data_IF_859213978294
#
_entry.id   IF_859213978294
#
_cell.length_a   1.000
_cell.length_b   1.000
_cell.length_c   1.000
_cell.angle_alpha   90.00
_cell.angle_beta   90.00
_cell.angle_gamma   90.00
#
_symmetry.space_group_name_H-M   'P 1'
#
loop_
_entity.id
_entity.type
_entity.pdbx_description
1 polymer ?
#
# COMPACT_ATOMS: atom_id res chain seq x y z
N UNK A 1 11.14 -40.30 21.53
CA UNK A 1 10.89 -39.27 22.44
C UNK A 1 12.07 -38.15 22.07
N UNK A 2 11.50 -37.46 21.08
CA UNK A 2 12.71 -35.99 20.64
C UNK A 2 13.25 -35.42 21.62
N UNK A 3 14.41 -36.02 22.33
CA UNK A 3 14.66 -34.62 23.16
C UNK A 3 15.45 -33.55 23.15
N UNK A 4 15.53 -33.25 21.44
CA UNK A 4 16.27 -32.33 20.81
C UNK A 4 15.13 -30.68 20.85
N UNK A 5 15.51 -29.96 20.87
CA UNK A 5 14.66 -28.63 20.76
C UNK A 5 14.35 -28.40 19.64
N UNK A 6 13.21 -28.33 19.56
CA UNK A 6 12.71 -27.85 18.02
C UNK A 6 12.43 -26.04 17.47
N UNK A 7 13.35 -25.66 18.12
CA UNK A 7 13.12 -24.26 18.01
C UNK A 7 13.97 -23.87 16.57
N UNK A 8 15.11 -25.13 16.35
CA UNK A 8 16.03 -24.47 15.45
C UNK A 8 15.10 -24.97 13.86
N UNK A 9 13.66 -25.29 14.18
CA UNK A 9 12.42 -25.28 13.21
C UNK A 9 11.64 -24.50 12.51
N UNK A 10 11.36 -23.74 14.03
CA UNK A 10 10.67 -22.69 14.16
C UNK A 10 11.14 -21.60 13.60
N UNK A 11 10.21 -20.30 12.67
CA UNK A 11 10.54 -19.46 12.14
C UNK A 11 9.55 -18.35 12.91
N UNK A 12 10.02 -16.86 12.86
CA UNK A 12 8.95 -15.85 13.29
C UNK A 12 7.65 -15.47 12.16
N UNK A 13 6.50 -15.50 12.60
CA UNK A 13 5.69 -15.71 11.50
C UNK A 13 5.42 -13.54 12.13
N UNK A 14 6.97 -12.67 11.98
CA UNK A 14 6.18 -11.37 12.13
C UNK A 14 6.18 -10.62 11.00
N UNK A 15 5.55 -10.41 9.83
CA UNK A 15 5.48 -9.96 8.71
C UNK A 15 5.33 -8.49 8.61
N UNK A 16 5.59 -7.60 9.35
CA UNK A 16 5.59 -5.95 9.81
C UNK A 16 6.98 -5.43 9.15
N UNK A 17 6.69 -4.50 8.32
CA UNK A 17 8.03 -3.68 7.47
C UNK A 17 8.56 -2.52 8.56
N UNK A 18 9.54 -2.22 8.61
CA UNK A 18 10.66 -1.71 9.20
C UNK A 18 10.64 -0.16 8.88
N UNK A 19 10.07 0.53 9.37
CA UNK A 19 10.74 1.93 9.32
C UNK A 19 9.57 3.30 9.69
N UNK A 20 10.43 4.32 10.99
CA UNK A 20 10.19 5.66 10.71
C UNK A 20 10.04 6.64 12.26
N UNK A 21 11.18 7.22 12.69
CA UNK A 21 11.17 7.65 13.67
C UNK A 21 11.92 9.12 13.93
N UNK A 22 11.61 9.88 12.24
CA UNK A 22 12.05 11.44 12.10
C UNK A 22 11.31 12.70 11.71
N UNK A 23 10.17 12.51 11.70
CA UNK A 23 9.23 14.06 11.03
C UNK A 23 7.91 14.23 11.50
N UNK A 24 8.16 13.73 12.66
CA UNK A 24 6.56 13.54 13.96
C UNK A 24 6.07 15.20 13.72
N UNK A 25 6.63 15.90 14.07
CA UNK A 25 6.20 17.09 14.26
C UNK A 25 5.13 18.18 12.86
N UNK A 26 6.28 17.75 11.90
CA UNK A 26 5.56 18.34 10.73
C UNK A 26 4.58 17.79 10.10
N UNK A 27 4.77 16.12 10.13
CA UNK A 27 3.34 15.62 9.52
C UNK A 27 2.51 15.71 10.44
N UNK A 28 2.43 15.92 12.01
CA UNK A 28 1.22 16.38 13.05
C UNK A 28 0.89 17.37 12.36
N UNK A 29 1.51 18.43 12.11
CA UNK A 29 1.14 20.04 11.31
C UNK A 29 0.03 19.73 10.53
N UNK A 30 0.76 19.09 9.44
CA UNK A 30 -0.39 18.93 8.24
C UNK A 30 -1.44 18.30 8.48
N UNK A 31 -1.30 17.45 9.32
CA UNK A 31 -2.36 16.52 9.51
C UNK A 31 -3.39 17.39 10.35
N UNK A 32 -3.48 18.40 10.89
CA UNK A 32 -3.90 19.01 11.74
C UNK A 32 -4.61 20.31 11.08
N UNK A 33 -4.29 20.39 10.05
CA UNK A 33 -4.07 22.16 8.97
C UNK A 33 -5.43 21.42 8.26
N UNK A 34 -4.90 19.30 7.80
CA UNK A 34 -5.88 19.26 6.63
C UNK A 34 -6.68 19.00 7.07
N UNK A 35 -7.20 18.50 8.44
CA UNK A 35 -8.43 17.92 9.41
C UNK A 35 -9.24 19.15 9.30
N UNK A 36 -8.24 20.45 9.71
CA UNK A 36 -9.36 21.49 10.12
C UNK A 36 -9.73 22.53 8.74
N UNK A 37 -9.15 22.38 7.51
CA UNK A 37 -9.63 22.78 6.69
C UNK A 37 -10.42 21.79 5.85
N UNK A 38 -10.91 19.89 6.03
CA UNK A 38 -11.58 19.53 5.61
C UNK A 38 -12.97 19.58 6.57
N UNK A 39 -13.11 19.91 7.85
CA UNK A 39 -14.41 19.93 8.83
C UNK A 39 -14.77 21.76 8.18
N UNK A 40 -13.57 22.80 7.52
CA UNK A 40 -14.56 24.12 7.73
C UNK A 40 -14.97 23.84 6.23
N UNK A 41 -14.35 22.56 5.08
CA UNK A 41 -14.73 22.18 3.77
C UNK A 41 -16.73 21.96 4.28
N UNK A 42 -16.61 21.05 5.31
CA UNK A 42 -18.15 20.02 5.15
C UNK A 42 -18.87 21.00 5.88
N UNK A 43 -18.44 21.64 6.72
CA UNK A 43 -19.17 22.55 7.34
C UNK A 43 -19.77 23.73 6.76
N UNK A 44 -18.63 24.48 6.23
CA UNK A 44 -19.12 25.61 4.93
C UNK A 44 -19.90 25.51 4.22
N UNK A 45 -19.23 24.29 3.19
CA UNK A 45 -19.97 23.84 2.24
C UNK A 45 -21.76 23.42 2.55
N UNK A 46 -21.91 22.88 3.36
CA UNK A 46 -23.29 22.92 4.26
C UNK A 46 -23.97 24.28 4.46
N UNK A 47 -23.55 24.72 5.03
CA UNK A 47 -23.99 26.24 5.40
C UNK A 47 -23.95 26.68 4.25
N UNK A 48 -23.12 27.40 3.30
CA UNK A 48 -23.08 27.69 1.85
C UNK A 48 -23.71 27.18 0.85
N UNK A 49 -24.62 25.82 1.19
CA UNK A 49 -25.37 25.02 -0.05
C UNK A 49 -24.55 24.35 -0.51
N UNK A 50 -23.31 24.79 -0.78
CA UNK A 50 -22.71 23.94 -2.29
C UNK A 50 -22.34 22.47 -2.20
N UNK A 51 -22.84 21.68 -3.27
CA UNK A 51 -22.08 20.09 -2.77
C UNK A 51 -21.20 20.01 -3.38
N UNK A 52 -20.46 20.89 -4.33
CA UNK A 52 -19.26 20.45 -4.74
C UNK A 52 -18.30 20.77 -3.85
N UNK A 53 -18.25 21.92 -2.73
CA UNK A 53 -17.44 21.71 -1.52
C UNK A 53 -17.54 20.51 -0.12
N UNK A 54 -18.87 20.49 -0.39
CA UNK A 54 -19.49 19.84 0.69
C UNK A 54 -18.33 17.87 0.17
N UNK A 55 -18.48 17.93 -1.00
CA UNK A 55 -17.72 16.24 -1.61
C UNK A 55 -16.46 16.47 -1.59
N UNK A 56 -15.71 18.11 -1.81
CA UNK A 56 -14.21 17.91 -1.39
C UNK A 56 -13.81 17.82 -0.03
N UNK A 57 -14.49 18.55 0.88
CA UNK A 57 -14.29 18.33 2.19
C UNK A 57 -14.20 16.59 2.92
N UNK A 58 -15.53 15.80 2.23
CA UNK A 58 -15.53 14.65 1.96
C UNK A 58 -14.38 13.71 1.64
N UNK A 59 -13.80 13.56 0.61
CA UNK A 59 -13.07 13.82 -0.31
C UNK A 59 -11.52 13.84 0.82
N UNK A 60 -11.20 15.28 1.53
CA UNK A 60 -10.17 15.08 2.27
C UNK A 60 -10.58 14.31 3.85
N UNK A 61 -11.48 14.09 4.27
CA UNK A 61 -12.06 13.15 5.07
C UNK A 61 -11.76 11.79 5.58
N UNK A 62 -12.00 11.25 3.68
CA UNK A 62 -11.76 9.98 3.51
C UNK A 62 -10.29 9.40 3.49
N UNK A 63 -9.08 10.31 2.67
CA UNK A 63 -7.98 10.50 3.10
C UNK A 63 -7.25 10.20 4.95
N UNK A 64 -8.12 11.32 5.70
CA UNK A 64 -7.35 11.22 7.12
C UNK A 64 -7.83 10.00 7.72
N UNK A 65 -9.44 9.58 7.77
CA UNK A 65 -9.97 8.76 8.23
C UNK A 65 -9.21 7.18 7.68
N UNK A 66 -9.11 6.90 6.65
CA UNK A 66 -8.44 6.24 5.82
C UNK A 66 -6.71 5.80 6.54
N UNK A 67 -5.74 6.84 6.39
CA UNK A 67 -4.85 7.25 7.47
C UNK A 67 -4.84 6.37 9.14
N UNK A 68 -5.56 7.12 9.50
CA UNK A 68 -6.15 7.22 10.92
C UNK A 68 -6.27 5.62 11.29
N UNK A 69 -7.38 4.35 10.83
CA UNK A 69 -7.91 3.47 10.42
C UNK A 69 -6.63 2.54 10.25
N UNK A 70 -5.79 3.28 9.24
CA UNK A 70 -4.35 1.97 8.66
C UNK A 70 -3.21 2.48 10.18
N UNK A 71 -3.22 3.00 10.54
CA UNK A 71 -2.62 3.55 11.81
C UNK A 71 -2.88 3.11 13.17
N UNK A 72 -4.18 2.58 13.33
CA UNK A 72 -4.39 2.01 14.25
C UNK A 72 -4.62 -0.01 13.91
N UNK A 73 -4.63 0.14 12.92
CA UNK A 73 -4.46 -1.13 12.25
C UNK A 73 -2.84 -1.53 11.97
N UNK A 74 -2.02 -0.99 11.73
CA UNK A 74 -0.61 -1.31 12.60
C UNK A 74 -0.25 -1.45 13.92
N UNK A 75 -0.74 -0.53 14.81
CA UNK A 75 -0.97 -0.13 16.06
C UNK A 75 -0.87 -1.93 16.62
N UNK A 76 -2.74 -2.38 16.00
CA UNK A 76 -3.40 -3.60 16.37
C UNK A 76 -2.17 -4.85 15.94
N UNK A 77 -2.17 -4.32 14.50
CA UNK A 77 -0.99 -5.70 14.16
C UNK A 77 0.12 -5.87 15.15
N UNK A 78 0.81 -4.87 15.32
CA UNK A 78 2.16 -4.98 16.25
C UNK A 78 2.06 -5.43 17.23
N UNK A 79 0.96 -4.70 18.10
CA UNK A 79 0.60 -5.11 19.60
C UNK A 79 0.32 -7.03 19.78
N UNK A 80 0.23 -7.37 18.58
CA UNK A 80 -0.68 -9.28 18.68
C UNK A 80 0.03 -10.00 17.36
N UNK A 81 1.10 -9.12 17.38
CA UNK A 81 1.98 -9.80 16.58
C UNK A 81 2.52 -11.53 16.66
N UNK A 82 2.72 -11.25 18.04
CA UNK A 82 3.18 -12.65 18.60
C UNK A 82 2.09 -14.00 19.22
N UNK A 83 0.78 -12.85 18.98
CA UNK A 83 -0.71 -14.07 19.56
C UNK A 83 -1.01 -15.46 18.60
N UNK A 84 -1.00 -16.24 19.28
CA UNK A 84 -0.77 -17.93 18.54
C UNK A 84 -2.14 -18.18 17.81
N UNK A 85 -3.39 -17.18 18.65
CA UNK A 85 -4.53 -16.92 17.47
C UNK A 85 -4.42 -16.32 15.71
N UNK A 86 -3.27 -15.80 15.22
CA UNK A 86 -3.25 -15.41 14.11
C UNK A 86 -1.94 -16.45 13.34
N UNK A 87 -2.20 -17.60 13.55
CA UNK A 87 -1.57 -18.53 12.56
C UNK A 87 -0.57 -17.92 11.53
N UNK A 88 -1.11 -17.26 10.69
CA UNK A 88 -0.20 -16.81 9.66
C UNK A 88 0.40 -15.00 10.10
N UNK A 89 0.19 -15.00 10.91
CA UNK A 89 0.73 -13.57 11.73
C UNK A 89 -0.73 -12.71 11.49
N UNK A 90 -0.04 -11.58 11.81
CA UNK A 90 -1.18 -10.31 11.23
C UNK A 90 -1.27 -9.00 10.58
N UNK A 91 -0.28 -9.78 9.74
CA UNK A 91 0.36 -8.93 8.28
C UNK A 91 -1.32 -8.43 7.35
N UNK A 92 -2.21 -9.25 7.52
CA UNK A 92 -3.18 -8.95 6.85
C UNK A 92 -4.26 -7.92 7.29
N UNK A 93 -4.38 -7.49 8.54
CA UNK A 93 -4.94 -6.49 9.21
C UNK A 93 -4.77 -5.26 9.02
N UNK A 94 -3.40 -5.24 7.61
CA UNK A 94 -3.59 -3.40 7.10
C UNK A 94 -4.93 -3.30 5.96
N UNK A 95 -4.57 -4.62 5.29
CA UNK A 95 -5.70 -5.19 4.30
C UNK A 95 -6.93 -4.52 4.44
N UNK A 96 -7.72 -5.47 5.59
CA UNK A 96 -8.54 -5.90 6.39
C UNK A 96 -9.06 -3.60 6.79
N UNK A 97 -8.54 -3.00 7.25
CA UNK A 97 -8.48 -1.79 7.32
C UNK A 97 -8.77 -1.04 6.15
N UNK A 98 -7.54 -1.14 5.16
CA UNK A 98 -7.86 -0.83 3.72
C UNK A 98 -9.63 -1.17 3.31
N UNK A 99 -9.35 -2.39 2.81
CA UNK A 99 -11.19 -2.26 2.95
C UNK A 99 -12.21 -2.18 3.39
N UNK A 100 -12.00 -1.88 4.76
CA UNK A 100 -13.05 -1.60 5.27
C UNK A 100 -13.09 -0.17 5.10
N UNK A 101 -12.20 0.79 4.78
CA UNK A 101 -11.99 2.27 4.30
C UNK A 101 -12.77 2.91 3.71
N UNK A 102 -12.44 1.69 2.50
CA UNK A 102 -12.99 1.96 0.82
C UNK A 102 -14.35 1.88 0.91
N UNK A 103 -15.07 0.85 1.90
CA UNK A 103 -16.38 0.38 1.75
C UNK A 103 -17.18 1.50 2.55
N UNK A 104 -16.52 2.46 3.61
CA UNK A 104 -16.98 3.76 4.05
C UNK A 104 -17.20 5.07 3.42
N UNK A 105 -16.05 4.72 2.85
CA UNK A 105 -15.81 5.68 1.11
C UNK A 105 -17.07 5.52 0.40
N UNK A 106 -16.68 4.58 -0.11
CA UNK A 106 -17.75 4.22 -1.13
C UNK A 106 -19.56 4.50 -0.92
N UNK A 107 -20.19 4.56 0.37
CA UNK A 107 -21.07 4.68 0.71
C UNK A 107 -21.23 6.41 1.14
N UNK A 108 -20.42 6.96 1.27
CA UNK A 108 -20.36 8.13 1.98
C UNK A 108 -20.57 8.84 0.40
N UNK A 109 -19.35 8.54 -0.27
CA UNK A 109 -19.81 9.07 -2.02
C UNK A 109 -21.08 9.09 -2.26
N UNK A 110 -21.48 7.49 -2.26
CA UNK A 110 -23.46 7.60 -2.86
C UNK A 110 -23.97 8.39 -2.14
N UNK A 111 -23.74 9.02 -0.82
CA UNK A 111 -24.75 9.51 -0.04
C UNK A 111 -24.51 10.91 -0.81
N UNK A 112 -23.49 11.48 -1.47
CA UNK A 112 -23.28 12.51 -2.04
C UNK A 112 -23.88 12.97 -3.25
N UNK A 113 -23.39 11.53 -4.08
CA UNK A 113 -24.41 11.55 -5.58
C UNK A 113 -25.63 11.80 -5.17
N UNK A 114 -26.35 10.56 -4.35
CA UNK A 114 -27.91 10.90 -4.21
C UNK A 114 -28.21 12.26 -3.83
N UNK A 115 -27.62 13.37 -3.20
CA UNK A 115 -28.28 14.39 -2.80
C UNK A 115 -27.99 15.73 -3.57
N UNK A 116 -26.92 14.96 -4.76
CA UNK A 116 -26.48 15.96 -5.76
C UNK A 116 -27.22 15.92 -7.13
N UNK A 117 -27.97 14.75 -6.88
CA UNK A 117 -29.09 14.46 -8.09
C UNK A 117 -30.01 15.01 -7.66
N UNK A 118 -30.76 15.00 -6.01
CA UNK A 118 -32.12 15.54 -5.98
C UNK A 118 -32.05 16.89 -5.87
N UNK A 119 -30.61 17.36 -5.73
CA UNK A 119 -30.28 19.57 -5.61
C UNK A 119 -30.27 19.60 -7.21
N UNK A 120 -30.55 18.80 -7.97
CA UNK A 120 -30.53 19.59 -9.72
C UNK A 120 -32.27 19.27 -9.83
N UNK A 121 -32.99 18.65 -8.94
CA UNK A 121 -34.41 18.70 -9.42
C UNK A 121 -35.14 19.82 -8.35
N UNK A 122 -34.41 20.08 -7.36
CA UNK A 122 -34.73 20.71 -5.89
C UNK A 122 -33.60 21.50 -5.92
N UNK A 123 -33.32 22.52 -6.73
CA UNK A 123 -32.07 23.15 -6.49
C UNK A 123 -32.36 24.07 -4.78
N UNK A 124 -31.35 24.45 -4.04
CA UNK A 124 -31.09 25.27 -2.94
C UNK A 124 -30.65 26.53 -2.93
N UNK A 125 -30.70 27.23 -2.47
CA UNK A 125 -29.95 28.74 -2.19
C UNK A 125 -28.04 28.26 -2.40
N UNK A 126 -27.73 28.54 -3.35
CA UNK A 126 -25.91 28.71 -2.91
C UNK A 126 -25.55 30.12 -2.95
N UNK A 127 -25.09 30.21 -1.44
CA UNK A 127 -23.99 31.47 -1.03
C UNK A 127 -22.71 31.28 -2.14
N UNK A 128 -22.89 31.64 -3.41
CA UNK A 128 -21.54 31.42 -4.38
C UNK A 128 -20.15 32.01 -3.69
N UNK A 129 -20.32 32.97 -3.80
CA UNK A 129 -19.15 33.96 -3.40
C UNK A 129 -18.22 33.10 -2.07
N UNK A 130 -18.84 33.18 -0.54
CA UNK A 130 -18.46 32.52 0.43
C UNK A 130 -18.14 30.76 -0.20
N UNK A 131 -19.28 30.32 -0.65
CA UNK A 131 -18.39 28.67 -1.02
C UNK A 131 -17.35 28.81 -2.03
N UNK A 132 -17.04 29.71 -2.85
CA UNK A 132 -15.84 30.22 -3.56
C UNK A 132 -14.84 30.12 -3.08
N UNK A 133 -14.85 31.22 -2.02
CA UNK A 133 -13.74 31.63 -1.00
C UNK A 133 -12.99 30.22 -0.43
N UNK A 134 -14.26 29.63 0.27
CA UNK A 134 -13.60 28.52 1.00
C UNK A 134 -13.06 27.15 0.12
N UNK A 135 -13.43 27.07 -0.64
CA UNK A 135 -12.80 25.82 -2.35
C UNK A 135 -11.61 26.80 -2.44
N UNK A 136 -11.41 28.05 -2.73
CA UNK A 136 -9.90 28.44 -2.93
C UNK A 136 -8.99 28.08 -1.63
N UNK A 137 -9.30 28.59 -0.94
CA UNK A 137 -8.37 28.26 0.68
C UNK A 137 -7.91 27.31 0.69
N UNK A 138 -9.06 26.11 0.46
CA UNK A 138 -8.94 24.92 0.54
C UNK A 138 -7.72 23.97 -0.52
N UNK A 139 -8.15 24.38 -1.47
CA UNK A 139 -7.17 24.33 -2.83
C UNK A 139 -5.60 25.13 -2.52
N UNK A 140 -5.76 26.11 -1.59
CA UNK A 140 -4.37 26.42 -1.37
C UNK A 140 -4.03 26.08 -0.29
N UNK A 141 -4.32 25.24 1.01
CA UNK A 141 -4.08 24.30 2.05
C UNK A 141 -3.28 23.01 1.24
N UNK A 142 -4.70 22.66 0.85
CA UNK A 142 -3.56 21.35 -0.06
C UNK A 142 -2.76 21.17 -0.70
N UNK A 143 -2.16 22.34 -1.59
CA UNK A 143 -0.88 22.41 -2.08
C UNK A 143 -0.07 22.71 -1.42
N UNK A 144 0.01 23.74 -0.25
CA UNK A 144 0.65 24.16 0.47
C UNK A 144 1.11 23.05 1.52
N UNK A 145 0.36 21.89 2.25
CA UNK A 145 0.39 20.64 2.55
C UNK A 145 1.12 19.75 1.84
N UNK A 146 1.15 19.73 0.77
CA UNK A 146 2.20 18.40 -0.17
C UNK A 146 3.29 19.58 -0.28
N UNK A 147 3.04 20.66 -0.40
CA UNK A 147 4.57 21.64 -0.65
C UNK A 147 5.69 21.34 0.49
N UNK A 148 4.75 21.09 1.67
CA UNK A 148 5.44 20.95 3.16
C UNK A 148 6.14 19.39 3.67
N UNK A 149 5.20 18.30 2.49
CA UNK A 149 5.77 16.73 2.92
C UNK A 149 6.77 16.67 1.33
N UNK A 150 6.97 17.71 0.30
CA UNK A 150 8.12 17.26 -0.34
C UNK A 150 9.04 18.19 -0.28
N UNK A 151 9.15 19.09 0.35
CA UNK A 151 10.42 19.98 0.85
C UNK A 151 11.80 19.18 1.50
N UNK A 152 11.00 18.04 2.79
CA UNK A 152 11.39 17.34 3.64
C UNK A 152 12.25 16.18 2.77
N UNK A 153 11.89 16.27 1.76
CA UNK A 153 12.77 14.37 1.06
C UNK A 153 13.59 15.58 0.54
N UNK A 154 13.96 16.94 0.52
CA UNK A 154 14.88 17.05 -0.86
C UNK A 154 16.15 17.70 0.12
N UNK A 155 15.74 17.76 1.94
CA UNK A 155 17.47 18.31 2.32
C UNK A 155 17.43 17.03 2.70
N UNK A 156 17.74 15.83 2.75
CA UNK A 156 18.61 14.88 3.43
C UNK A 156 19.75 14.43 2.31
N UNK A 157 19.62 15.00 1.51
CA UNK A 157 21.04 14.39 0.14
C UNK A 157 22.43 15.31 0.49
N UNK A 158 22.44 16.37 1.26
CA UNK A 158 23.78 17.06 0.66
C UNK A 158 24.45 16.73 2.24
N UNK A 159 25.79 16.09 1.91
CA UNK A 159 26.49 16.17 3.37
C UNK A 159 27.03 15.18 3.34
N UNK A 160 27.96 14.34 2.16
CA UNK A 160 29.53 13.95 2.89
C UNK A 160 30.16 14.03 1.60
N UNK A 161 30.73 15.17 0.96
CA UNK A 161 31.78 15.20 0.14
C UNK A 161 33.08 14.57 0.80
N UNK A 162 33.88 13.59 0.72
CA UNK A 162 35.00 13.15 1.10
C UNK A 162 35.97 13.63 -0.25
N UNK A 163 36.59 14.92 0.32
CA UNK A 163 37.79 15.31 -0.75
C UNK A 163 38.81 13.97 -0.70
N UNK A 164 39.42 13.27 -1.54
CA UNK A 164 40.15 12.32 -1.55
C UNK A 164 41.75 13.61 -2.54
N UNK A 165 41.91 13.57 -1.44
CA UNK A 165 43.26 13.99 -2.01
C UNK A 165 44.46 12.62 -2.28
N UNK A 166 44.86 12.92 -3.38
CA UNK A 166 46.25 11.97 -4.19
C UNK A 166 47.07 12.27 -3.25
N UNK A 167 48.14 10.98 -2.57
CA UNK A 167 49.01 11.15 -2.25
C UNK A 167 50.06 10.52 -2.71
N UNK A 168 50.40 9.74 -3.59
CA UNK A 168 51.49 8.49 -3.87
C UNK A 168 52.46 8.63 -2.87
N UNK A 169 52.73 7.15 -2.33
CA UNK A 169 53.89 6.43 -2.50
C UNK A 169 54.43 5.26 -1.88
N UNK A 170 55.26 4.17 -2.34
CA UNK A 170 55.94 3.09 -2.05
C UNK A 170 55.53 2.12 -1.06
N UNK A 171 55.18 1.06 -1.74
CA UNK A 171 55.94 -0.42 -1.63
C UNK A 171 56.08 -0.92 0.09
N UNK A 172 55.46 -1.79 0.12
CA UNK A 172 56.28 -2.86 0.92
C UNK A 172 55.35 -4.09 0.70
N UNK A 173 55.98 -5.68 -0.04
CA UNK A 173 55.14 -6.83 0.34
C UNK A 173 55.66 -7.22 1.91
N UNK A 174 53.95 -8.00 2.37
CA UNK A 174 54.54 -8.71 2.98
C UNK A 174 52.77 -9.72 2.64
N UNK A 175 53.22 -11.22 2.78
CA UNK A 175 52.15 -12.25 2.52
C UNK A 175 51.68 -12.63 4.21
N UNK A 176 50.13 -12.55 4.49
CA UNK A 176 49.57 -13.05 5.33
C UNK A 176 48.62 -13.58 5.17
N UNK A 177 48.16 -14.55 4.59
CA UNK A 177 46.44 -15.02 4.67
C UNK A 177 45.98 -15.02 5.96
N UNK A 178 44.50 -14.42 5.94
CA UNK A 178 43.81 -15.12 6.65
C UNK A 178 42.31 -14.77 5.75
N UNK A 179 41.92 -15.46 5.81
CA UNK A 179 40.00 -15.79 4.99
C UNK A 179 38.68 -15.20 6.07
N UNK A 180 39.05 -13.87 6.46
CA UNK A 180 37.29 -13.36 6.75
C UNK A 180 36.54 -12.68 5.81
N UNK A 181 35.43 -13.93 5.38
CA UNK A 181 34.42 -13.73 4.32
C UNK A 181 33.35 -12.97 5.89
N UNK A 182 33.34 -11.31 5.59
CA UNK A 182 32.76 -10.69 5.69
C UNK A 182 31.41 -10.52 4.53
N UNK A 183 30.49 -11.13 4.46
CA UNK A 183 28.99 -10.85 3.93
C UNK A 183 29.03 -9.71 3.88
N UNK A 184 28.99 -8.82 3.30
CA UNK A 184 28.11 -7.45 3.82
C UNK A 184 26.65 -8.00 3.04
N UNK A 185 25.68 -7.56 3.88
CA UNK A 185 24.22 -7.27 2.67
C UNK A 185 23.64 -6.13 3.07
N UNK A 186 24.19 -5.85 1.74
CA UNK A 186 23.04 -4.30 2.03
C UNK A 186 22.44 -4.77 1.10
N UNK A 187 21.35 -5.21 1.41
CA UNK A 187 19.84 -5.21 0.64
C UNK A 187 19.45 -3.97 0.30
N UNK A 188 19.88 -3.75 -0.77
CA UNK A 188 18.84 -2.89 -1.90
C UNK A 188 17.93 -3.08 -2.22
N UNK A 189 17.17 -2.22 -1.87
CA UNK A 189 15.51 -2.33 -1.81
C UNK A 189 15.27 -1.60 -3.52
N UNK A 190 14.58 -2.80 -4.06
CA UNK A 190 15.32 -2.24 -5.76
C UNK A 190 14.29 -0.59 -6.23
N UNK A 191 15.03 0.27 -7.03
CA UNK A 191 14.64 1.42 -7.15
C UNK A 191 13.26 1.16 -7.63
N UNK A 192 12.84 0.23 -8.85
CA UNK A 192 11.51 0.55 -8.78
C UNK A 192 10.34 0.61 -7.94
N UNK A 193 9.99 0.26 -6.65
CA UNK A 193 9.35 0.43 -5.62
C UNK A 193 9.09 1.95 -4.91
N UNK A 194 10.42 2.36 -5.06
CA UNK A 194 10.71 3.92 -4.89
C UNK A 194 9.63 4.79 -5.56
N UNK A 195 10.30 4.41 -7.50
CA UNK A 195 9.23 5.17 -7.93
C UNK A 195 8.10 5.20 -8.21
N UNK A 196 7.21 4.25 -7.53
CA UNK A 196 6.17 3.69 -8.40
C UNK A 196 5.25 4.12 -6.85
N UNK A 197 5.84 4.45 -5.41
CA UNK A 197 5.09 5.22 -4.77
C UNK A 197 5.29 6.80 -4.55
N UNK A 198 6.39 7.63 -5.22
CA UNK A 198 6.19 8.79 -5.73
C UNK A 198 5.59 8.97 -6.65
N UNK A 199 5.11 8.19 -7.92
CA UNK A 199 4.36 8.60 -8.44
C UNK A 199 2.61 8.49 -7.85
N UNK A 200 2.10 7.45 -7.45
CA UNK A 200 1.18 7.00 -6.54
C UNK A 200 0.78 8.09 -5.92
N UNK A 201 1.83 8.97 -5.22
CA UNK A 201 1.26 10.41 -4.14
C UNK A 201 1.15 11.53 -5.30
N UNK A 202 2.16 11.40 -6.50
CA UNK A 202 1.84 12.67 -7.39
C UNK A 202 0.55 12.36 -7.96
N UNK A 203 -0.38 11.30 -8.61
CA UNK A 203 -0.88 10.90 -9.25
C UNK A 203 -2.30 11.69 -7.93
N UNK A 204 -2.36 11.07 -7.21
CA UNK A 204 -3.10 11.09 -5.85
C UNK A 204 -3.69 13.01 -5.46
N UNK A 205 -1.92 13.83 -5.42
CA UNK A 205 -1.95 14.99 -4.93
C UNK A 205 -2.69 15.90 -6.07
N UNK A 206 -2.54 15.58 -7.60
CA UNK A 206 -2.98 16.18 -8.80
C UNK A 206 -4.93 15.41 -8.95
N UNK A 207 -5.13 14.53 -8.57
CA UNK A 207 -6.43 14.02 -8.17
C UNK A 207 -7.38 15.36 -7.24
N UNK A 208 -6.51 15.55 -5.94
CA UNK A 208 -7.05 15.79 -5.39
C UNK A 208 -7.42 17.76 -5.51
N UNK A 209 -6.25 18.38 -6.24
CA UNK A 209 -6.72 19.48 -6.93
C UNK A 209 -7.06 19.46 -7.97
N UNK A 210 -7.46 18.53 -8.83
CA UNK A 210 -8.57 18.80 -9.82
C UNK A 210 -9.72 18.92 -9.05
N UNK A 211 -10.24 18.02 -8.49
CA UNK A 211 -11.72 18.55 -7.72
C UNK A 211 -11.64 19.65 -6.86
N UNK A 212 -11.13 20.33 -6.48
CA UNK A 212 -10.89 21.15 -5.26
C UNK A 212 -11.11 22.41 -6.83
N UNK A 213 -10.28 22.49 -8.09
CA UNK A 213 -10.52 23.51 -9.15
C UNK A 213 -12.06 22.61 -10.02
N UNK A 214 -12.43 21.90 -10.08
CA UNK A 214 -13.85 21.79 -10.87
C UNK A 214 -14.53 22.59 -10.05
N UNK A 215 -14.66 22.34 -8.55
CA UNK A 215 -15.46 22.87 -7.76
C UNK A 215 -15.46 24.46 -7.80
N UNK A 216 -14.79 25.18 -7.79
CA UNK A 216 -14.42 26.35 -8.19
C UNK A 216 -14.76 26.87 -9.20
N UNK A 217 -14.26 26.05 -10.51
CA UNK A 217 -15.19 26.23 -11.84
C UNK A 217 -16.23 26.29 -11.83
N UNK A 218 -17.20 25.05 -10.79
CA UNK A 218 -18.81 25.37 -11.27
C UNK A 218 -19.24 26.29 -10.39
N UNK A 219 -18.80 26.55 -9.62
CA UNK A 219 -19.37 27.72 -8.07
C UNK A 219 -19.18 28.94 -9.10
N UNK A 220 -18.23 29.68 -9.62
CA UNK A 220 -18.25 30.83 -11.07
C UNK A 220 -18.67 30.61 -11.75
N UNK A 221 -19.03 29.38 -12.64
CA UNK A 221 -20.10 29.72 -13.63
C UNK A 221 -21.55 29.57 -13.06
N UNK A 222 -21.53 29.52 -11.69
CA UNK A 222 -22.98 29.87 -10.85
C UNK A 222 -23.50 30.87 -10.92
N UNK A 223 -22.36 31.11 -9.74
CA UNK A 223 -22.06 32.72 -9.89
C UNK A 223 -22.33 33.80 -10.97
N UNK A 224 -21.38 33.86 -11.75
CA UNK A 224 -21.25 34.29 -13.11
C UNK A 224 -22.48 34.25 -14.26
N UNK A 225 -22.77 33.22 -14.55
CA UNK A 225 -23.89 33.20 -15.71
C UNK A 225 -25.08 32.58 -14.81
N UNK A 226 -25.34 32.63 -13.59
CA UNK A 226 -26.69 31.74 -13.00
C UNK A 226 -27.02 30.21 -13.21
N UNK A 227 -25.74 29.45 -13.38
CA UNK A 227 -25.98 28.13 -13.68
C UNK A 227 -25.72 27.24 -12.49
N UNK A 228 -26.43 27.63 -11.64
CA UNK A 228 -26.61 26.60 -10.28
C UNK A 228 -26.67 25.16 -10.14
N UNK A 229 -27.54 24.22 -11.62
CA UNK A 229 -26.87 23.04 -11.50
C UNK A 229 -25.44 22.70 -11.80
N UNK A 230 -24.85 23.54 -12.11
CA UNK A 230 -23.39 23.43 -12.44
C UNK A 230 -22.58 22.72 -10.93
N UNK A 231 -22.86 23.18 -9.36
CA UNK A 231 -22.04 22.96 -8.52
C UNK A 231 -22.94 22.22 -8.02
N UNK A 232 -24.02 20.52 -8.27
CA UNK A 232 -23.87 20.16 -8.02
C UNK A 232 -23.99 18.73 -9.17
N UNK A 233 -23.51 19.58 -9.88
CA UNK A 233 -22.65 18.46 -11.17
C UNK A 233 -21.15 17.96 -11.00
N UNK A 234 -20.55 19.31 -10.72
CA UNK A 234 -19.11 19.30 -10.35
C UNK A 234 -18.78 18.00 -9.04
N UNK A 235 -20.16 18.22 -8.58
CA UNK A 235 -19.98 17.00 -7.12
C UNK A 235 -20.36 15.68 -7.44
N UNK A 236 -21.09 15.56 -8.61
CA UNK A 236 -20.78 14.22 -8.84
C UNK A 236 -19.84 13.58 -9.52
N UNK A 237 -19.06 14.36 -10.70
CA UNK A 237 -17.80 14.05 -11.26
C UNK A 237 -17.16 13.84 -9.82
N UNK A 238 -16.79 14.25 -8.76
CA UNK A 238 -15.92 13.96 -8.00
C UNK A 238 -16.49 12.60 -7.07
N UNK A 239 -17.70 12.41 -7.06
CA UNK A 239 -18.21 11.12 -6.36
C UNK A 239 -17.77 10.19 -7.87
N UNK A 240 -17.65 10.31 -9.01
CA UNK A 240 -17.76 8.92 -9.92
C UNK A 240 -15.76 8.90 -9.59
N UNK A 241 -15.35 9.93 -9.45
CA UNK A 241 -14.07 9.88 -9.31
C UNK A 241 -13.57 8.47 -7.69
N UNK A 242 -13.93 9.42 -6.96
CA UNK A 242 -13.97 8.70 -5.45
C UNK A 242 -14.50 7.47 -5.80
N UNK A 243 -16.07 7.28 -6.27
CA UNK A 243 -16.42 5.64 -6.41
C UNK A 243 -15.67 4.49 -7.45
N UNK A 244 -14.79 5.35 -8.16
CA UNK A 244 -14.12 4.55 -9.34
C UNK A 244 -12.82 3.96 -8.13
N UNK A 245 -12.14 4.64 -7.43
CA UNK A 245 -10.79 4.68 -5.93
C UNK A 245 -11.37 3.81 -5.14
N UNK A 246 -12.42 3.88 -4.80
CA UNK A 246 -12.91 3.11 -3.75
C UNK A 246 -12.90 1.51 -4.12
N UNK A 247 -13.78 1.12 -5.39
CA UNK A 247 -14.13 -0.13 -5.81
C UNK A 247 -12.76 -0.72 -6.45
N UNK A 248 -11.48 0.11 -6.80
CA UNK A 248 -10.17 -0.16 -7.18
C UNK A 248 -9.43 -0.91 -6.18
N UNK A 249 -9.93 -0.24 -4.35
CA UNK A 249 -9.15 -0.32 -3.54
C UNK A 249 -9.78 -1.45 -2.39
N UNK A 250 -10.99 -1.83 -2.71
CA UNK A 250 -11.70 -2.75 -2.01
C UNK A 250 -11.64 -4.44 -3.21
N UNK A 251 -11.55 -4.27 -4.80
CA UNK A 251 -11.19 -5.26 -5.51
C UNK A 251 -9.71 -5.41 -4.86
N UNK A 252 -8.52 -4.61 -4.90
CA UNK A 252 -7.21 -4.97 -4.21
C UNK A 252 -7.12 -5.77 -2.91
N UNK A 253 -7.89 -4.76 -2.32
CA UNK A 253 -7.60 -5.24 -0.38
C UNK A 253 -8.09 -7.13 -0.90
N UNK A 254 -9.37 -7.05 -1.12
CA UNK A 254 -10.14 -8.40 -1.34
C UNK A 254 -9.16 -9.40 -1.65
N UNK A 255 -8.63 -9.15 -2.91
CA UNK A 255 -7.61 -10.27 -3.22
C UNK A 255 -6.62 -10.51 -2.40
N UNK A 256 -6.08 -9.83 -1.84
CA UNK A 256 -5.12 -10.52 -0.54
C UNK A 256 -6.12 -11.00 0.49
N UNK A 257 -7.20 -10.62 0.85
CA UNK A 257 -7.91 -10.93 1.69
C UNK A 257 -8.71 -11.92 1.49
N UNK A 258 -8.93 -12.50 0.52
CA UNK A 258 -9.43 -13.95 0.05
C UNK A 258 -8.16 -14.82 -0.71
N UNK A 259 -6.82 -14.58 -0.50
CA UNK A 259 -5.70 -15.88 -0.68
C UNK A 259 -6.00 -15.91 -1.96
N UNK A 260 -5.71 -14.94 -3.21
CA UNK A 260 -5.73 -14.98 -4.28
C UNK A 260 -3.99 -15.15 -4.91
N UNK A 261 -4.06 -15.68 -5.85
CA UNK A 261 -2.26 -15.73 -6.44
C UNK A 261 -2.17 -14.44 -6.19
N UNK A 262 -0.84 -13.91 -5.61
CA UNK A 262 -0.41 -12.60 -5.93
C UNK A 262 0.23 -11.98 -7.03
N UNK A 263 0.99 -12.95 -7.70
CA UNK A 263 1.74 -13.03 -9.05
C UNK A 263 1.46 -14.17 -10.03
N UNK A 264 1.57 -14.26 -10.91
CA UNK A 264 1.01 -15.59 -11.63
C UNK A 264 2.47 -15.20 -12.40
N UNK A 265 3.47 -14.58 -12.38
CA UNK A 265 4.96 -14.97 -12.94
C UNK A 265 6.06 -15.38 -11.68
N UNK A 266 5.44 -14.81 -10.83
CA UNK A 266 5.49 -15.77 -9.16
C UNK A 266 5.53 -17.14 -9.56
N UNK A 267 4.28 -17.54 -9.43
CA UNK A 267 3.80 -19.41 -10.13
C UNK A 267 4.29 -19.72 -10.75
N UNK A 268 4.88 -19.17 -12.05
CA UNK A 268 5.30 -20.28 -13.14
C UNK A 268 6.91 -20.18 -12.64
N UNK A 269 7.40 -19.23 -12.16
CA UNK A 269 8.91 -19.43 -11.41
C UNK A 269 8.85 -20.50 -10.56
N UNK A 270 7.82 -20.36 -9.92
CA UNK A 270 7.60 -21.52 -8.68
C UNK A 270 8.00 -22.96 -9.24
N UNK A 271 6.78 -22.60 -10.48
CA UNK A 271 7.06 -24.29 -10.92
C UNK A 271 8.08 -24.73 -12.02
N UNK A 272 8.47 -24.01 -12.51
CA UNK A 272 9.67 -23.91 -13.64
C UNK A 272 10.89 -24.42 -12.44
N UNK A 273 11.30 -23.81 -11.24
CA UNK A 273 11.95 -24.34 -10.37
C UNK A 273 11.70 -25.59 -9.73
N UNK A 274 10.51 -26.65 -9.88
CA UNK A 274 10.42 -27.67 -8.77
C UNK A 274 10.57 -28.28 -9.59
N UNK A 275 10.17 -28.48 -11.25
CA UNK A 275 9.57 -29.21 -12.59
C UNK A 275 10.77 -29.51 -13.04
N UNK A 276 11.85 -30.42 -12.48
CA UNK A 276 12.99 -30.49 -12.95
C UNK A 276 13.18 -31.91 -12.65
N UNK A 277 14.15 -32.66 -13.71
CA UNK A 277 14.33 -34.27 -13.60
C UNK A 277 12.93 -34.82 -13.91
N UNK A 278 11.99 -34.41 -14.27
CA UNK A 278 10.80 -35.54 -14.53
C UNK A 278 9.94 -34.90 -13.30
N UNK A 279 10.02 -33.78 -12.26
CA UNK A 279 8.98 -34.28 -10.85
C UNK A 279 8.02 -33.10 -11.58
N UNK A 280 7.07 -33.51 -11.23
CA UNK A 280 5.58 -32.51 -11.44
C UNK A 280 5.15 -31.94 -10.21
N UNK A 281 4.21 -30.83 -10.33
CA UNK A 281 3.79 -30.13 -9.24
C UNK A 281 2.73 -30.35 -9.59
N UNK A 282 1.73 -31.40 -8.17
CA UNK A 282 0.27 -31.62 -8.79
C UNK A 282 -0.59 -30.46 -7.95
N UNK A 283 -0.12 -29.66 -7.37
CA UNK A 283 -0.67 -28.46 -6.39
C UNK A 283 0.22 -27.55 -5.89
N UNK A 284 -0.45 -26.31 -6.08
CA UNK A 284 0.20 -24.96 -5.95
C UNK A 284 -0.65 -23.80 -5.75
N UNK A 285 -0.36 -23.61 -4.12
CA UNK A 285 -0.92 -22.21 -3.44
C UNK A 285 -0.42 -21.74 -3.15
N UNK A 286 -0.30 -20.12 -3.57
CA UNK A 286 0.53 -19.04 -3.51
C UNK A 286 -0.24 -17.87 -2.27
N UNK A 287 -0.26 -17.45 -1.24
CA UNK A 287 -0.98 -15.81 -0.79
C UNK A 287 -0.32 -15.42 -0.32
N UNK A 288 -0.70 -13.96 -0.27
CA UNK A 288 -0.08 -12.94 0.63
C UNK A 288 -0.41 -12.78 2.11
N UNK A 289 0.72 -13.19 2.96
CA UNK A 289 0.72 -12.59 4.00
C UNK A 289 0.69 -11.52 4.97
N UNK A 290 1.56 -10.82 4.14
CA UNK A 290 1.74 -9.21 4.61
C UNK A 290 2.01 -8.57 3.56
N UNK A 291 2.71 -7.30 3.94
CA UNK A 291 3.29 -6.63 2.64
C UNK A 291 4.69 -7.24 2.41
N UNK A 292 5.08 -7.71 1.05
CA UNK A 292 6.06 -8.12 0.68
C UNK A 292 6.29 -9.68 1.18
N UNK A 293 5.43 -10.25 1.80
CA UNK A 293 5.17 -11.37 2.31
C UNK A 293 4.90 -12.73 1.45
N UNK A 294 4.86 -13.55 0.87
CA UNK A 294 4.47 -14.63 0.55
C UNK A 294 4.74 -15.95 0.79
N UNK A 295 3.37 -16.80 0.96
CA UNK A 295 3.05 -18.18 1.30
C UNK A 295 3.21 -18.61 0.07
N UNK A 296 3.60 -19.86 -0.05
CA UNK A 296 3.50 -21.38 -0.34
C UNK A 296 3.57 -22.78 0.26
N UNK A 297 2.54 -23.34 -0.36
CA UNK A 297 1.99 -24.88 -0.44
C UNK A 297 2.37 -25.23 -1.89
N UNK A 298 3.39 -26.48 -2.20
CA UNK A 298 3.88 -26.86 -3.06
C UNK A 298 3.51 -28.76 -3.06
N UNK A 299 2.55 -29.15 -4.21
CA UNK A 299 3.10 -30.69 -3.66
C UNK A 299 3.48 -31.18 -4.83
N UNK A 300 4.44 -32.16 -5.07
CA UNK A 300 5.45 -32.78 -5.69
C UNK A 300 5.19 -33.95 -5.85
N UNK A 301 5.44 -34.44 -7.31
CA UNK A 301 4.96 -35.82 -7.44
C UNK A 301 6.20 -36.30 -8.67
N UNK A 302 7.04 -37.15 -7.94
CA UNK A 302 8.79 -37.39 -8.32
C UNK A 302 8.52 -39.31 -8.31
N UNK A 303 9.34 -39.68 -9.51
CA UNK A 303 9.64 -40.81 -9.51
C UNK A 303 11.03 -41.46 -8.83
N UNK A 304 11.56 -40.47 -8.13
CA UNK A 304 12.70 -40.65 -7.44
C UNK A 304 12.65 -39.44 -6.46
N UNK A 305 11.40 -39.62 -5.34
CA UNK A 305 11.42 -37.81 -4.63
C UNK A 305 12.41 -38.32 -3.81
N UNK A 306 12.88 -36.94 -3.48
CA UNK A 306 13.85 -36.45 -2.47
C UNK A 306 13.63 -35.82 -1.14
N UNK A 307 14.22 -35.51 -0.51
CA UNK A 307 13.62 -34.49 0.80
C UNK A 307 12.99 -33.61 0.75
N UNK A 308 12.32 -32.69 1.40
CA UNK A 308 11.41 -31.86 0.94
C UNK A 308 12.66 -30.33 1.48
N UNK A 309 13.42 -30.67 1.62
CA UNK A 309 14.62 -30.01 1.95
C UNK A 309 15.55 -29.56 0.41
N UNK A 310 15.63 -30.01 -0.03
CA UNK A 310 16.24 -30.58 -1.37
C UNK A 310 15.29 -29.41 -2.61
N UNK A 311 13.91 -29.64 -2.59
CA UNK A 311 12.99 -28.37 -3.07
C UNK A 311 12.68 -27.19 -2.64
N UNK A 312 13.02 -26.82 -1.23
CA UNK A 312 13.27 -25.48 -0.61
C UNK A 312 14.06 -24.74 -1.33
N UNK A 313 15.16 -25.56 -1.53
CA UNK A 313 16.51 -24.90 -2.02
C UNK A 313 16.70 -24.70 -3.21
N UNK A 314 16.01 -25.35 -4.35
CA UNK A 314 15.38 -24.85 -5.56
C UNK A 314 14.52 -23.69 -5.44
N UNK A 315 13.80 -23.30 -4.52
CA UNK A 315 13.05 -21.93 -4.27
C UNK A 315 13.93 -21.58 -3.76
N UNK A 316 15.24 -21.30 -3.02
CA UNK A 316 15.60 -19.98 -2.53
C UNK A 316 16.36 -18.87 -3.94
N UNK A 317 16.49 -18.20 -2.96
CA UNK A 317 16.52 -16.86 -3.95
C UNK A 317 14.99 -16.06 -4.82
N UNK A 318 14.42 -16.75 -4.69
CA UNK A 318 13.32 -15.99 -5.38
C UNK A 318 12.69 -15.26 -3.68
N UNK A 319 12.84 -13.74 -4.34
CA UNK A 319 12.38 -12.71 -3.63
C UNK A 319 10.85 -12.58 -2.77
N UNK A 320 10.78 -12.26 -1.33
CA UNK A 320 9.57 -12.46 -1.28
C UNK A 320 8.93 -13.70 -0.58
N UNK A 321 8.93 -14.93 -0.43
CA UNK A 321 9.04 -15.88 -0.07
C UNK A 321 9.04 -16.13 1.76
N UNK A 322 8.44 -16.25 2.21
CA UNK A 322 8.79 -15.90 3.70
C UNK A 322 8.18 -17.36 4.67
N UNK A 323 7.09 -18.08 3.79
CA UNK A 323 6.90 -19.68 4.27
C UNK A 323 6.33 -20.39 3.28
N UNK A 324 7.12 -21.64 3.48
CA UNK A 324 7.38 -22.53 2.29
C UNK A 324 7.20 -23.88 2.70
N UNK A 325 5.86 -24.75 2.60
CA UNK A 325 5.30 -26.03 2.83
C UNK A 325 5.81 -26.83 1.47
N UNK A 326 6.53 -27.65 1.49
CA UNK A 326 6.88 -29.02 0.16
C UNK A 326 6.08 -30.10 0.53
N UNK A 327 5.37 -31.02 -0.13
CA UNK A 327 4.98 -31.87 0.29
C UNK A 327 5.30 -32.65 -1.32
N UNK A 328 6.12 -34.02 -0.69
CA UNK A 328 6.76 -34.44 -1.68
C UNK A 328 6.43 -36.17 -1.80
N UNK A 329 5.32 -36.64 -3.10
CA UNK A 329 5.11 -38.08 -3.47
C UNK A 329 5.89 -38.91 -4.49
N UNK A 330 5.58 -39.86 -4.36
CA UNK A 330 6.62 -41.26 -5.20
C UNK A 330 5.15 -40.78 -6.33
N UNK A 331 5.52 -41.12 -7.76
CA UNK A 331 4.72 -41.16 -8.67
C UNK A 331 4.35 -42.87 -8.33
N UNK A 332 2.70 -43.25 -8.21
CA UNK A 332 1.96 -44.81 -8.08
C UNK A 332 2.49 -45.45 -9.36
N UNK A 333 2.53 -45.01 -10.21
CA UNK A 333 3.09 -45.61 -11.73
C UNK A 333 4.11 -46.99 -11.93
N UNK A 334 5.04 -46.20 -11.52
CA UNK A 334 6.50 -47.05 -10.86
C UNK A 334 7.27 -47.33 -9.76
N UNK A 335 6.02 -46.89 -8.69
CA UNK A 335 6.62 -47.93 -7.36
C UNK A 335 5.88 -49.46 -7.49
N UNK A 336 5.42 -49.91 -8.55
CA UNK A 336 4.95 -51.12 -8.85
C UNK A 336 5.90 -52.29 -9.33
N UNK A 337 7.04 -51.44 -10.33
CA UNK A 337 7.51 -52.16 -10.60
C UNK A 337 9.29 -52.51 -10.07
N UNK A 338 8.94 -52.19 -8.55
CA UNK A 338 10.06 -52.22 -7.38
C UNK A 338 9.79 -53.69 -6.13
N UNK A 339 9.09 -54.20 -6.47
CA UNK A 339 8.50 -54.93 -5.58
C UNK A 339 8.01 -56.08 -6.25
#
# INVERSE_FOLDING_TARGET
MHTHSVESWQHPHVFLGAKHDRHERRTWFVVALTAAMMLAEIVGGTLYGSMAVVADGWHMATHAGALAIAALAYRFARRHARDARFTFGTGKVGELAAFSSAIILALIAAAIGYESVLRIYEPVTIYFAEATWLAVVGLGVNLASVWFLFDSDHHGHHGNGHEHDHHHDHGHTHEHDDAHNHVDHHGHAPAHAQDSNIRAAYVHVLADAMTSVLAIAGLLAGRFYGWVWMDPLMALIGVAVILSWSVGLIRSSATVLLDMVPDRHLAGSIRKRLEVDGDRVSDLHLWRLGPGHTGVIASVVADRPQAPGVYKERLAGLAGLSHVTIEVHPCAVHGQEAA
#
